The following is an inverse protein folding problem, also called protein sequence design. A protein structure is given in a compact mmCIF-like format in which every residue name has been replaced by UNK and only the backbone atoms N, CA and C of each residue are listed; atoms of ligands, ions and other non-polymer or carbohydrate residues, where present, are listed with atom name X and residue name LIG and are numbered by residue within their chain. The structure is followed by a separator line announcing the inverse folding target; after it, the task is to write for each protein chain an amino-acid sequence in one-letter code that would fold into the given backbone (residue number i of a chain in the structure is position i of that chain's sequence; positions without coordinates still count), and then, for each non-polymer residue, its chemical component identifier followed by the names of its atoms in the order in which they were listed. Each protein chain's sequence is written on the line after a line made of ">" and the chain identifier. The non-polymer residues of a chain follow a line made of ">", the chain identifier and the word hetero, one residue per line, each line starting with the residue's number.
data_IF_294715990915
#
_entry.id   IF_294715990915
#
_cell.length_a   1.000
_cell.length_b   1.000
_cell.length_c   1.000
_cell.angle_alpha   90.00
_cell.angle_beta   90.00
_cell.angle_gamma   90.00
#
_symmetry.space_group_name_H-M   'P 1'
#
loop_
_entity.id
_entity.type
_entity.pdbx_description
1 polymer ?
#
# COMPACT_ATOMS: atom_id res chain seq x y z
N UNK A 1 -17.71 -13.67 3.67
CA UNK A 1 -16.61 -14.30 4.72
C UNK A 1 -15.38 -13.97 4.50
N UNK A 2 -14.29 -13.16 5.46
CA UNK A 2 -13.11 -12.81 5.43
C UNK A 2 -12.15 -14.24 5.47
N UNK A 3 -11.45 -14.91 4.32
CA UNK A 3 -10.77 -15.74 4.22
C UNK A 3 -9.42 -15.87 5.50
N UNK A 4 -9.23 -16.90 5.42
CA UNK A 4 -7.32 -16.68 6.48
C UNK A 4 -6.35 -15.75 5.65
N UNK A 5 -6.28 -15.96 4.58
CA UNK A 5 -5.03 -14.96 3.96
C UNK A 5 -5.64 -13.12 3.99
N UNK A 6 -7.40 -12.92 3.91
CA UNK A 6 -7.80 -11.50 4.23
C UNK A 6 -7.23 -11.26 5.56
N UNK A 7 -7.31 -12.09 6.67
CA UNK A 7 -7.15 -11.69 8.03
C UNK A 7 -5.33 -11.64 8.30
N UNK A 8 -4.88 -12.86 7.37
CA UNK A 8 -3.43 -12.40 7.35
C UNK A 8 -2.33 -11.41 7.11
N UNK A 9 -3.05 -10.45 5.57
CA UNK A 9 -2.92 -9.43 5.18
C UNK A 9 -3.27 -8.63 6.15
N UNK A 10 -4.40 -8.43 6.82
CA UNK A 10 -4.73 -7.18 7.53
C UNK A 10 -3.85 -7.21 9.13
N UNK A 11 -3.48 -8.07 9.46
CA UNK A 11 -2.49 -8.43 10.42
C UNK A 11 -1.21 -7.73 10.01
N UNK A 12 -0.30 -7.98 8.89
CA UNK A 12 0.88 -7.58 8.65
C UNK A 12 0.73 -6.16 8.35
N UNK A 13 -0.62 -5.77 7.45
CA UNK A 13 -0.57 -4.39 7.04
C UNK A 13 -0.63 -3.44 8.19
N UNK A 14 -1.34 -4.14 9.87
CA UNK A 14 -1.44 -3.56 10.77
C UNK A 14 -0.53 -3.24 11.94
N UNK A 15 0.29 -4.51 11.67
CA UNK A 15 1.61 -4.58 12.67
C UNK A 15 2.89 -3.66 11.16
N UNK A 16 2.91 -3.97 10.23
CA UNK A 16 4.09 -2.96 9.49
C UNK A 16 3.91 -1.54 9.50
N UNK A 17 2.39 -0.87 9.32
CA UNK A 17 2.14 0.21 9.46
C UNK A 17 2.84 0.57 11.05
N UNK A 18 2.33 0.12 12.43
CA UNK A 18 2.36 0.74 13.63
C UNK A 18 4.18 0.64 13.64
N UNK A 19 4.82 -0.55 12.93
CA UNK A 19 6.49 -0.62 12.83
C UNK A 19 6.78 0.47 12.16
N UNK A 20 6.47 1.02 10.83
CA UNK A 20 6.78 2.14 9.91
C UNK A 20 6.56 3.25 11.20
N UNK A 21 6.13 3.76 11.34
CA UNK A 21 5.54 4.81 12.53
C UNK A 21 6.40 4.96 13.90
N UNK A 22 6.54 3.77 14.58
CA UNK A 22 7.57 3.50 15.88
C UNK A 22 8.56 3.67 15.48
N UNK A 23 9.50 4.74 16.40
CA UNK A 23 11.00 4.81 16.22
C UNK A 23 11.59 3.09 17.35
N UNK A 24 11.61 1.86 16.65
CA UNK A 24 12.20 0.77 16.70
C UNK A 24 12.86 -0.14 16.12
N UNK A 25 13.47 -1.41 16.51
CA UNK A 25 14.66 -1.64 15.71
C UNK A 25 13.92 -2.37 14.47
N UNK A 26 14.39 -2.40 13.42
CA UNK A 26 13.80 -3.00 11.88
C UNK A 26 14.22 -4.37 11.97
N UNK A 27 14.91 -4.62 12.86
CA UNK A 27 15.39 -6.36 13.14
C UNK A 27 13.89 -6.94 13.59
N UNK A 28 13.25 -6.23 14.40
CA UNK A 28 12.57 -6.87 15.36
C UNK A 28 11.21 -7.11 14.50
N UNK A 29 10.83 -5.79 13.94
CA UNK A 29 9.82 -5.71 12.96
C UNK A 29 9.79 -6.42 11.93
N UNK A 30 10.77 -6.43 11.46
CA UNK A 30 10.85 -7.63 9.98
C UNK A 30 10.43 -9.07 10.86
N UNK A 31 11.72 -9.64 12.08
CA UNK A 31 11.09 -10.35 12.75
C UNK A 31 9.33 -11.22 13.12
N UNK A 32 8.75 -9.69 13.19
CA UNK A 32 7.45 -10.00 14.05
C UNK A 32 6.50 -10.16 12.77
N UNK A 33 6.66 -10.05 11.09
CA UNK A 33 6.38 -9.70 9.91
C UNK A 33 6.12 -11.50 9.30
N UNK A 34 7.96 -11.80 9.80
CA UNK A 34 8.06 -13.56 9.69
C UNK A 34 7.11 -13.89 10.31
N UNK A 35 6.99 -13.92 11.29
CA UNK A 35 6.20 -15.02 12.34
C UNK A 35 4.58 -14.80 11.96
N UNK A 36 3.94 -13.26 11.70
CA UNK A 36 2.64 -13.27 11.18
C UNK A 36 2.68 -13.85 9.47
N UNK A 37 3.67 -13.87 8.99
CA UNK A 37 3.49 -14.56 7.60
C UNK A 37 3.56 -16.02 7.37
N UNK A 38 4.30 -16.59 8.53
CA UNK A 38 4.32 -17.78 8.88
C UNK A 38 4.67 -18.60 7.37
N UNK A 39 5.68 -18.16 6.48
CA UNK A 39 6.71 -18.56 4.99
C UNK A 39 5.48 -17.79 3.88
N UNK A 40 4.52 -17.23 3.93
CA UNK A 40 3.66 -16.86 2.80
C UNK A 40 4.49 -15.42 2.44
N UNK A 41 5.59 -15.65 1.90
CA UNK A 41 5.60 -14.72 1.25
C UNK A 41 4.79 -14.17 -0.13
N UNK A 42 4.33 -14.53 -0.80
CA UNK A 42 2.78 -14.16 -1.38
C UNK A 42 2.23 -12.85 -0.40
N UNK A 43 1.74 -13.19 0.30
CA UNK A 43 0.98 -12.39 1.48
C UNK A 43 1.54 -11.02 1.67
N UNK A 44 3.37 -11.34 1.97
CA UNK A 44 4.47 -10.48 2.41
C UNK A 44 3.92 -9.28 1.14
N UNK A 45 4.46 -10.22 -0.47
CA UNK A 45 4.65 -8.91 -1.26
C UNK A 45 2.94 -8.33 -1.83
N UNK A 46 2.16 -9.18 -1.33
CA UNK A 46 0.33 -8.42 -1.49
C UNK A 46 0.63 -7.11 -0.90
N UNK A 47 0.64 -7.53 0.65
CA UNK A 47 0.98 -6.32 1.69
C UNK A 47 1.98 -5.01 1.17
N UNK A 48 2.94 -5.32 0.55
CA UNK A 48 4.13 -4.59 0.02
C UNK A 48 3.48 -3.83 -1.22
N UNK A 49 3.41 -4.93 -2.14
CA UNK A 49 2.56 -3.71 -3.19
C UNK A 49 1.58 -3.50 -3.25
N UNK A 50 0.18 -3.54 -2.19
CA UNK A 50 -0.55 -2.64 -2.09
C UNK A 50 -0.34 -1.35 -1.65
N UNK A 51 -0.02 -1.43 -0.83
CA UNK A 51 0.93 -0.04 0.31
C UNK A 51 1.54 0.67 -0.53
N UNK A 52 2.57 -0.02 -1.86
CA UNK A 52 3.06 1.09 -2.63
C UNK A 52 2.16 1.35 -3.64
N UNK A 53 1.64 0.89 -4.61
CA UNK A 53 0.61 1.46 -5.06
C UNK A 53 -0.65 2.56 -4.87
N UNK A 54 -0.83 2.27 -3.51
CA UNK A 54 -1.75 3.00 -3.16
C UNK A 54 -1.12 4.47 -2.63
N UNK A 55 0.40 4.94 -2.50
CA UNK A 55 1.31 5.79 -2.21
C UNK A 55 1.51 6.52 -3.46
N UNK A 56 1.78 5.44 -4.82
CA UNK A 56 2.45 5.97 -6.35
C UNK A 56 0.65 6.76 -6.98
N UNK A 57 -0.06 6.25 -6.57
CA UNK A 57 -1.42 6.87 -7.07
C UNK A 57 -1.71 8.16 -6.64
N UNK A 58 -1.06 8.75 -5.25
CA UNK A 58 -1.10 10.33 -4.66
C UNK A 58 -0.28 10.48 -4.20
N UNK A 59 0.94 10.50 -4.24
CA UNK A 59 2.08 10.88 -3.38
C UNK A 59 2.17 12.02 -2.86
N UNK A 60 1.79 12.96 -3.45
CA UNK A 60 1.34 14.65 -2.72
C UNK A 60 0.49 14.59 -1.47
N UNK A 61 -0.51 13.24 -1.32
CA UNK A 61 -1.23 13.11 -0.39
C UNK A 61 -1.23 12.38 0.87
N UNK A 62 0.32 11.57 0.88
CA UNK A 62 1.03 10.75 1.46
C UNK A 62 2.48 11.28 2.12
N UNK A 63 2.78 10.64 3.79
CA UNK A 63 3.76 11.76 3.73
C UNK A 63 5.08 9.87 4.04
N UNK A 64 5.05 8.86 3.04
CA UNK A 64 5.93 7.95 2.15
C UNK A 64 5.71 7.01 3.72
N UNK A 65 4.86 6.93 4.73
CA UNK A 65 4.88 5.79 5.40
C UNK A 65 4.23 4.37 5.06
N UNK A 66 3.69 4.68 3.76
CA UNK A 66 3.46 3.55 2.73
C UNK A 66 4.59 2.87 2.60
N UNK A 67 5.90 3.62 1.82
CA UNK A 67 7.03 3.19 1.52
C UNK A 67 7.86 2.63 2.55
N UNK A 68 7.98 2.74 3.85
CA UNK A 68 8.41 2.30 4.70
C UNK A 68 7.62 0.65 5.32
N UNK A 69 6.75 0.76 5.12
CA UNK A 69 5.59 -0.44 5.46
C UNK A 69 6.10 -1.37 4.41
N UNK A 70 6.25 -0.98 3.09
CA UNK A 70 6.45 -2.04 1.94
C UNK A 70 7.70 -2.04 2.10
N UNK A 71 8.51 -1.72 2.25
CA UNK A 71 10.00 -1.84 2.83
C UNK A 71 10.27 -3.27 4.04
N UNK A 72 9.88 -2.96 4.72
CA UNK A 72 9.39 -3.47 5.76
C UNK A 72 8.82 -5.26 5.51
N UNK A 73 7.73 -5.47 4.59
CA UNK A 73 7.58 -6.33 4.03
C UNK A 73 8.60 -7.02 3.51
N UNK A 74 9.32 -6.10 2.31
CA UNK A 74 10.50 -6.83 1.84
C UNK A 74 11.50 -7.88 2.39
N UNK A 75 11.86 -6.46 3.38
CA UNK A 75 13.12 -7.19 3.99
C UNK A 75 12.66 -8.36 4.77
N UNK A 76 11.06 -8.72 5.45
CA UNK A 76 10.43 -9.35 5.70
C UNK A 76 10.68 -10.97 4.75
N UNK A 77 10.97 -10.96 3.58
CA UNK A 77 11.06 -11.99 2.46
C UNK A 77 9.87 -11.90 1.47
N UNK A 78 9.04 -10.64 1.19
CA UNK A 78 8.08 -11.00 0.37
C UNK A 78 8.66 -11.50 -0.84
N UNK A 79 7.69 -12.23 -1.57
CA UNK A 79 8.18 -12.75 -2.94
C UNK A 79 8.28 -11.50 -3.85
N UNK A 80 9.33 -11.16 -4.65
CA UNK A 80 9.21 -9.77 -5.48
C UNK A 80 8.56 -10.26 -7.04
N UNK A 81 8.32 -11.08 -7.25
CA UNK A 81 7.75 -11.66 -8.66
C UNK A 81 6.46 -11.77 -8.43
N UNK A 82 5.76 -11.54 -7.25
CA UNK A 82 4.73 -10.78 -7.03
C UNK A 82 4.00 -9.99 -7.12
N UNK A 83 4.84 -8.62 -6.25
CA UNK A 83 5.00 -7.49 -6.38
C UNK A 83 4.86 -6.68 -7.12
N UNK A 84 4.90 -6.77 -8.35
CA UNK A 84 4.56 -5.73 -9.24
C UNK A 84 3.04 -5.69 -10.01
N UNK A 85 2.49 -7.12 -9.43
CA UNK A 85 1.04 -7.41 -9.92
C UNK A 85 0.45 -6.89 -8.59
N UNK A 86 0.86 -7.28 -7.24
CA UNK A 86 0.03 -6.24 -6.32
C UNK A 86 -0.32 -4.49 -6.49
N UNK A 87 1.44 -4.05 -6.60
CA UNK A 87 1.36 -2.74 -6.81
C UNK A 87 0.49 -2.32 -7.82
N UNK A 88 0.21 -2.94 -9.01
CA UNK A 88 -0.94 -2.24 -9.97
C UNK A 88 -2.17 -2.35 -9.10
N UNK A 89 -2.77 -3.48 -8.64
CA UNK A 89 -3.96 -3.16 -7.65
C UNK A 89 -3.79 -2.75 -6.84
N UNK A 90 -2.57 -1.70 -5.68
CA UNK A 90 -2.76 -1.15 -5.15
C UNK A 90 -3.32 0.53 -5.46
N UNK A 91 -2.05 0.81 -6.86
CA UNK A 91 -2.72 1.98 -7.62
C UNK A 91 -3.84 1.94 -8.15
N UNK A 92 -4.14 0.66 -9.17
CA UNK A 92 -6.00 0.95 -9.36
C UNK A 92 -6.64 1.05 -8.43
N UNK A 93 -6.94 0.54 -7.28
CA UNK A 93 -7.73 1.09 -5.95
C UNK A 93 -7.13 2.36 -5.36
N UNK A 94 -5.86 2.84 -4.74
CA UNK A 94 -6.04 4.18 -5.12
C UNK A 94 -6.41 5.37 -5.69
N UNK A 95 -6.40 5.43 -6.98
CA UNK A 95 -6.70 5.97 -8.07
C UNK A 95 -8.23 6.09 -8.05
N UNK A 96 -9.17 5.04 -7.71
CA UNK A 96 -10.86 5.11 -7.33
C UNK A 96 -11.23 5.59 -6.09
N UNK A 97 -10.09 5.72 -5.04
CA UNK A 97 -10.31 6.02 -3.60
C UNK A 97 -10.29 7.98 -3.77
N UNK A 98 -9.33 8.17 -4.29
CA UNK A 98 -9.58 9.78 -4.68
C UNK A 98 -10.66 10.53 -5.47
N UNK A 99 -11.83 9.77 -5.94
CA UNK A 99 -12.99 10.07 -6.32
C UNK A 99 -12.84 11.09 -7.59
N UNK A 100 -13.87 11.53 -8.21
CA UNK A 100 -13.66 13.57 -9.21
C UNK A 100 -13.34 14.32 -8.06
N UNK A 101 -12.06 14.13 -7.49
CA UNK A 101 -12.14 15.37 -6.54
C UNK A 101 -11.18 16.39 -6.61
N UNK A 102 -11.39 17.56 -7.14
CA UNK A 102 -10.77 18.69 -7.19
C UNK A 102 -9.60 19.43 -8.25
N UNK A 103 -10.45 19.86 -9.39
CA UNK A 103 -9.45 20.55 -10.17
C UNK A 103 -10.17 20.94 -11.62
N UNK A 104 -10.19 19.47 -12.28
CA UNK A 104 -10.83 19.66 -13.92
C UNK A 104 -12.19 19.63 -13.90
N UNK A 105 -13.19 19.45 -13.20
CA UNK A 105 -15.05 19.61 -12.90
C UNK A 105 -15.41 20.83 -12.48
N UNK A 106 -14.33 21.57 -11.57
CA UNK A 106 -14.85 22.83 -11.01
C UNK A 106 -14.38 24.09 -12.21
N UNK A 107 -13.52 23.76 -12.55
CA UNK A 107 -12.89 24.54 -13.94
C UNK A 107 -13.65 24.63 -14.62
N UNK A 108 -13.97 22.94 -15.40
CA UNK A 108 -14.98 23.25 -16.54
C UNK A 108 -16.40 23.71 -16.44
N UNK A 109 -16.99 23.82 -15.24
CA UNK A 109 -18.52 23.95 -14.50
C UNK A 109 -17.97 25.70 -14.51
N UNK A 110 -17.47 26.23 -14.25
CA UNK A 110 -16.97 27.84 -13.69
C UNK A 110 -16.41 28.18 -15.43
N UNK A 111 -16.22 27.51 -16.43
CA UNK A 111 -15.42 27.83 -17.35
C UNK A 111 -15.59 27.73 -19.07
N UNK A 112 -16.73 26.91 -18.85
CA UNK A 112 -17.78 26.59 -20.18
C UNK A 112 -17.22 26.30 -21.19
N UNK A 113 -15.76 25.70 -21.45
CA UNK A 113 -15.02 25.71 -22.41
C UNK A 113 -14.89 24.73 -22.87
N UNK A 114 -15.12 24.26 -24.45
CA UNK A 114 -14.53 23.21 -24.92
C UNK A 114 -13.06 23.88 -25.21
N UNK A 115 -12.19 23.06 -25.22
CA UNK A 115 -10.95 23.19 -26.14
C UNK A 115 -10.78 23.13 -27.25
N UNK A 116 -10.91 24.00 -27.92
CA UNK A 116 -10.40 24.43 -29.47
C UNK A 116 -8.56 25.54 -29.43
#
# INVERSE_FOLDING_TARGET
>A
MATRDNLTVAALHGTAWRRATERGSVHAAVAELRAIADGRADLLAQTAGTSVGTWVASPATHIGTELLLAGLCIYAGADLNQLEEHLRVGFERGRRSLGPVYGMDLWRRAHGGQIV
#
